data_IF_164788914943
#
_entry.id   IF_164788914943
#
_cell.length_a   1.000
_cell.length_b   1.000
_cell.length_c   1.000
_cell.angle_alpha   90.00
_cell.angle_beta   90.00
_cell.angle_gamma   90.00
#
_symmetry.space_group_name_H-M   'P 1'
#
loop_
_entity.id
_entity.type
_entity.pdbx_description
1 polymer ?
#
# COMPACT_ATOMS: atom_id res chain seq x y z
N UNK A 1 -46.28 -22.05 37.12
CA UNK A 1 -45.09 -23.03 36.54
C UNK A 1 -44.89 -22.12 34.93
N UNK A 2 -45.97 -21.03 34.72
CA UNK A 2 -46.06 -20.98 33.38
C UNK A 2 -45.02 -19.63 33.07
N UNK A 3 -44.95 -18.83 34.25
CA UNK A 3 -43.90 -17.33 34.40
C UNK A 3 -42.51 -17.53 33.93
N UNK A 4 -42.25 -18.64 34.49
CA UNK A 4 -40.53 -18.90 34.63
C UNK A 4 -40.17 -19.05 33.48
N UNK A 5 -41.03 -19.85 32.50
CA UNK A 5 -40.52 -20.21 31.04
C UNK A 5 -40.77 -19.26 30.36
N UNK A 6 -41.78 -18.29 30.44
CA UNK A 6 -41.73 -17.00 29.39
C UNK A 6 -41.00 -16.26 29.71
N UNK A 7 -39.85 -16.84 30.90
CA UNK A 7 -39.18 -15.24 31.75
C UNK A 7 -37.31 -15.89 30.76
N UNK A 8 -37.42 -17.21 30.74
CA UNK A 8 -36.65 -17.82 30.37
C UNK A 8 -36.20 -17.72 28.80
N UNK A 9 -37.51 -17.77 28.25
CA UNK A 9 -37.49 -17.10 26.34
C UNK A 9 -37.10 -16.23 26.37
N UNK A 10 -37.73 -15.00 26.77
CA UNK A 10 -37.20 -13.63 27.11
C UNK A 10 -35.83 -13.51 27.49
N UNK A 11 -35.31 -13.85 28.40
CA UNK A 11 -33.09 -13.77 28.15
C UNK A 11 -32.92 -14.51 27.15
N UNK A 12 -32.96 -15.78 26.73
CA UNK A 12 -32.49 -15.95 25.60
C UNK A 12 -32.82 -15.44 24.14
N UNK A 13 -34.03 -14.95 24.22
CA UNK A 13 -34.26 -13.71 23.06
C UNK A 13 -33.16 -12.73 23.12
N UNK A 14 -32.91 -12.11 24.20
CA UNK A 14 -32.30 -10.98 24.31
C UNK A 14 -30.86 -11.41 24.42
N UNK A 15 -30.20 -12.40 24.57
CA UNK A 15 -28.83 -12.79 24.26
C UNK A 15 -28.69 -12.86 22.65
N UNK A 16 -29.67 -13.26 22.13
CA UNK A 16 -29.44 -13.31 20.26
C UNK A 16 -29.15 -12.31 19.78
N UNK A 17 -29.97 -11.26 20.41
CA UNK A 17 -30.29 -10.05 20.04
C UNK A 17 -28.70 -9.35 19.62
N UNK A 18 -27.72 -9.69 21.34
CA UNK A 18 -26.78 -8.77 21.21
C UNK A 18 -25.40 -9.83 20.94
N UNK A 19 -25.44 -10.79 19.60
CA UNK A 19 -24.98 -11.38 18.37
C UNK A 19 -24.86 -10.66 17.50
N UNK A 20 -25.20 -9.64 17.14
CA UNK A 20 -25.15 -9.18 15.93
C UNK A 20 -23.63 -8.70 15.93
N UNK A 21 -23.22 -9.06 14.85
CA UNK A 21 -22.03 -8.16 14.77
C UNK A 21 -21.81 -6.97 14.23
N UNK A 22 -21.56 -5.87 15.05
CA UNK A 22 -21.14 -4.98 14.45
C UNK A 22 -20.20 -4.93 13.82
N UNK A 23 -20.73 -4.66 12.15
CA UNK A 23 -19.63 -4.31 11.12
C UNK A 23 -19.40 -3.14 11.53
N UNK A 24 -17.77 -3.87 12.13
CA UNK A 24 -17.07 -2.31 12.44
C UNK A 24 -16.82 -2.48 11.10
N UNK A 25 -16.77 -1.15 9.94
CA UNK A 25 -16.09 -0.75 8.89
C UNK A 25 -14.59 -0.84 9.36
N UNK A 26 -13.71 -1.75 8.61
CA UNK A 26 -12.89 -1.65 9.10
C UNK A 26 -12.21 -0.37 8.26
N UNK A 27 -11.52 1.11 9.50
CA UNK A 27 -11.62 1.87 8.92
C UNK A 27 -10.21 1.80 7.84
N UNK A 28 -10.34 1.74 6.71
CA UNK A 28 -9.19 1.55 5.97
C UNK A 28 -8.07 2.63 6.43
N UNK A 29 -7.05 2.22 7.10
CA UNK A 29 -5.37 3.14 7.23
C UNK A 29 -4.83 3.31 6.20
N UNK A 30 -5.24 4.51 5.79
CA UNK A 30 -4.23 5.32 4.58
C UNK A 30 -2.74 5.56 4.89
N UNK A 31 -1.83 4.87 3.77
CA UNK A 31 -0.33 4.97 4.27
C UNK A 31 0.24 6.29 3.06
N UNK A 32 0.69 7.59 3.64
CA UNK A 32 1.19 8.16 2.79
C UNK A 32 2.48 7.70 2.44
N UNK A 33 2.97 8.23 1.49
CA UNK A 33 4.83 7.67 1.01
C UNK A 33 5.62 9.07 0.59
N UNK A 34 6.87 9.39 1.49
CA UNK A 34 7.47 10.41 1.12
C UNK A 34 8.87 10.17 0.84
N UNK A 35 9.57 10.82 0.21
CA UNK A 35 11.24 10.90 -0.41
C UNK A 35 11.90 11.70 -0.07
N UNK A 36 12.99 11.88 0.89
CA UNK A 36 13.20 13.42 1.13
C UNK A 36 12.31 14.45 1.83
N UNK A 37 12.66 15.84 0.79
CA UNK A 37 10.92 16.20 1.09
C UNK A 37 10.31 16.73 0.37
N UNK A 38 9.77 15.37 -0.60
CA UNK A 38 8.83 15.22 -1.54
C UNK A 38 7.84 14.59 -0.79
N UNK A 39 6.66 14.53 -1.43
CA UNK A 39 5.66 13.71 -1.23
C UNK A 39 5.21 13.11 -3.01
N UNK A 40 5.21 12.01 -2.31
CA UNK A 40 4.88 10.77 -3.73
C UNK A 40 3.64 11.42 -3.70
N UNK A 41 3.35 10.99 -5.33
CA UNK A 41 1.75 11.62 -5.97
C UNK A 41 0.68 9.99 -5.62
N UNK A 42 1.08 8.79 -6.11
CA UNK A 42 0.48 7.56 -5.93
C UNK A 42 0.04 7.54 -4.04
N UNK A 43 -1.20 7.30 -4.40
CA UNK A 43 -2.03 6.86 -3.22
C UNK A 43 -3.04 6.00 -3.73
N UNK A 44 -2.92 4.35 -3.59
CA UNK A 44 -3.89 3.65 -4.25
C UNK A 44 -3.48 2.13 -3.48
N UNK A 45 -4.44 1.34 -3.14
CA UNK A 45 -4.53 -0.02 -2.66
C UNK A 45 -3.20 -0.88 -3.21
N UNK A 46 -3.00 -0.57 -4.44
CA UNK A 46 -2.10 -1.25 -4.97
C UNK A 46 -0.11 -0.72 -4.85
N UNK A 47 -0.25 0.34 -4.37
CA UNK A 47 0.63 0.97 -3.92
C UNK A 47 1.20 1.91 -2.70
N UNK A 48 -0.08 1.47 -1.94
CA UNK A 48 0.31 1.94 -0.79
C UNK A 48 1.30 1.07 0.47
N UNK A 49 2.10 1.68 1.19
CA UNK A 49 3.21 0.48 2.39
C UNK A 49 2.05 -0.13 2.82
N UNK A 50 2.93 -1.36 3.62
CA UNK A 50 1.85 -2.11 4.38
C UNK A 50 3.12 -2.82 5.35
N UNK A 51 2.02 -3.53 6.82
CA UNK A 51 3.24 -4.49 7.12
C UNK A 51 2.77 -5.99 7.05
N UNK A 52 3.66 -6.43 7.08
CA UNK A 52 3.89 -8.17 6.80
C UNK A 52 4.49 -8.69 7.76
N UNK A 53 4.48 -9.35 8.92
CA UNK A 53 5.75 -10.24 9.61
C UNK A 53 6.04 -8.87 10.49
N UNK A 54 5.35 -8.02 11.08
CA UNK A 54 6.46 -7.00 11.50
C UNK A 54 7.39 -6.37 10.95
N UNK A 55 7.42 -6.14 9.62
CA UNK A 55 8.14 -5.22 9.04
C UNK A 55 7.22 -4.28 7.99
N UNK A 56 7.66 -3.37 7.64
CA UNK A 56 7.18 -2.30 6.81
C UNK A 56 7.74 -2.42 5.34
N UNK A 57 6.63 -2.36 4.37
CA UNK A 57 7.27 -3.09 3.06
C UNK A 57 6.52 -1.80 2.63
N UNK A 58 7.47 -1.14 1.40
CA UNK A 58 7.12 -0.12 0.61
C UNK A 58 7.29 -0.73 -1.03
N UNK A 59 6.46 0.14 -1.54
CA UNK A 59 6.64 -0.35 -3.20
C UNK A 59 7.65 -0.07 -3.98
N UNK A 60 8.84 -0.91 -4.42
CA UNK A 60 9.61 -0.28 -5.78
C UNK A 60 9.68 1.12 -6.16
N UNK A 61 8.43 1.39 -6.63
CA UNK A 61 8.35 2.67 -7.42
C UNK A 61 8.60 4.08 -6.41
N UNK A 62 8.98 3.55 -4.87
CA UNK A 62 9.42 4.80 -4.11
C UNK A 62 11.22 4.96 -4.54
N UNK A 63 11.79 4.25 -4.85
CA UNK A 63 12.67 3.99 -4.94
C UNK A 63 13.27 4.40 -6.56
N UNK A 64 12.45 4.27 -7.57
CA UNK A 64 12.12 4.73 -9.21
C UNK A 64 12.08 6.13 -9.23
N UNK A 65 12.88 6.68 -9.82
CA UNK A 65 12.49 8.25 -10.08
C UNK A 65 12.92 9.40 -9.03
N UNK A 66 13.25 8.53 -7.78
CA UNK A 66 13.44 9.65 -6.20
C UNK A 66 15.13 9.98 -5.76
N UNK A 67 15.01 10.77 -5.52
CA UNK A 67 16.72 11.26 -4.79
C UNK A 67 17.12 10.59 -3.76
N UNK A 68 16.72 9.29 -3.66
CA UNK A 68 17.55 8.58 -2.99
C UNK A 68 18.65 7.93 -3.43
N UNK A 69 19.18 8.40 -4.51
CA UNK A 69 20.53 7.81 -5.43
C UNK A 69 20.62 6.41 -5.14
N UNK A 70 19.03 5.42 -5.40
CA UNK A 70 18.90 4.21 -5.40
C UNK A 70 18.31 3.82 -6.82
N UNK A 71 18.81 3.00 -7.50
CA UNK A 71 18.06 2.12 -8.67
C UNK A 71 17.46 1.12 -8.81
N UNK A 72 16.59 0.62 -9.53
CA UNK A 72 15.86 -0.53 -9.33
C UNK A 72 15.90 -1.50 -10.23
N UNK A 73 15.87 -2.47 -10.49
CA UNK A 73 15.32 -3.19 -11.76
C UNK A 73 15.19 -4.75 -11.81
N UNK A 74 14.23 -5.00 -12.25
CA UNK A 74 13.36 -6.17 -12.69
C UNK A 74 13.83 -6.95 -13.91
N UNK A 75 14.14 -8.42 -13.27
CA UNK A 75 14.13 -9.44 -14.09
C UNK A 75 13.17 -9.49 -15.44
N UNK A 76 13.67 -9.71 -16.78
CA UNK A 76 12.42 -10.10 -17.77
C UNK A 76 11.05 -10.95 -17.74
N UNK A 77 11.97 -12.21 -16.63
CA UNK A 77 10.86 -13.36 -16.09
C UNK A 77 10.07 -13.08 -15.37
N UNK A 78 10.62 -11.77 -14.11
CA UNK A 78 9.71 -11.53 -13.22
C UNK A 78 10.35 -12.42 -11.73
N UNK A 79 11.01 -13.09 -11.41
CA UNK A 79 11.56 -13.92 -11.12
C UNK A 79 12.61 -13.18 -9.78
N UNK A 80 12.92 -12.26 -10.31
CA UNK A 80 13.78 -11.45 -9.29
C UNK A 80 14.14 -10.18 -9.42
N UNK A 81 14.37 -8.96 -8.47
CA UNK A 81 14.91 -7.89 -8.57
C UNK A 81 16.01 -7.48 -7.97
N UNK A 82 16.66 -6.24 -8.17
CA UNK A 82 17.82 -5.71 -7.99
C UNK A 82 17.97 -4.40 -7.02
N UNK A 83 17.75 -4.22 -6.17
CA UNK A 83 18.45 -2.22 -5.70
C UNK A 83 19.52 -2.29 -5.58
N UNK A 84 20.01 -1.17 -6.26
CA UNK A 84 21.16 -1.00 -5.93
C UNK A 84 21.92 0.72 -6.07
N UNK A 85 23.58 0.63 -5.93
CA UNK A 85 23.86 1.66 -5.47
C UNK A 85 24.92 1.55 -5.93
N UNK A 86 25.99 2.63 -6.56
CA UNK A 86 27.39 2.53 -6.62
C UNK A 86 28.25 1.47 -5.61
N UNK A 87 28.50 0.27 -6.01
CA UNK A 87 29.36 -0.76 -5.29
C UNK A 87 28.49 -1.44 -4.31
N UNK A 88 27.42 -1.12 -4.38
CA UNK A 88 26.44 -1.91 -3.25
C UNK A 88 24.91 -2.48 -4.12
N UNK A 89 24.88 -3.94 -4.11
CA UNK A 89 23.57 -4.08 -4.40
C UNK A 89 22.93 -5.04 -3.72
N UNK A 90 21.49 -4.98 -3.48
CA UNK A 90 20.48 -6.37 -2.85
C UNK A 90 19.76 -6.72 -4.10
N UNK A 91 20.03 -8.15 -4.08
CA UNK A 91 19.81 -8.80 -5.29
C UNK A 91 18.11 -10.22 -4.37
N UNK A 92 16.84 -9.76 -4.91
CA UNK A 92 15.56 -10.00 -4.06
C UNK A 92 15.36 -11.65 -4.76
N UNK A 93 15.40 -12.73 -4.79
CA UNK A 93 14.72 -13.56 -5.43
C UNK A 93 13.58 -14.16 -4.90
N UNK A 94 12.54 -13.79 -5.75
CA UNK A 94 11.16 -14.00 -5.37
C UNK A 94 10.61 -15.56 -5.23
N UNK A 95 11.01 -16.59 -6.13
CA UNK A 95 10.85 -17.71 -6.12
C UNK A 95 11.42 -18.60 -4.94
N UNK A 96 12.77 -18.44 -4.53
CA UNK A 96 13.26 -18.92 -3.49
C UNK A 96 12.96 -18.30 -2.10
N UNK A 97 12.30 -16.71 -2.45
CA UNK A 97 12.09 -15.73 -0.73
C UNK A 97 12.91 -15.54 -0.34
N UNK A 98 14.66 -15.21 -0.71
CA UNK A 98 15.46 -15.10 -0.54
C UNK A 98 16.36 -13.78 -0.93
N UNK A 99 17.01 -13.21 -0.17
CA UNK A 99 17.81 -12.00 -0.33
C UNK A 99 19.20 -11.99 -0.38
N UNK A 100 20.23 -11.31 -1.23
CA UNK A 100 21.65 -11.41 -1.05
C UNK A 100 22.39 -10.30 -1.69
N UNK A 101 23.47 -10.02 -0.61
CA UNK A 101 24.14 -8.45 -1.31
C UNK A 101 24.84 -9.00 -2.66
N UNK A 102 25.85 -8.37 -3.17
CA UNK A 102 26.87 -8.68 -4.49
C UNK A 102 27.95 -9.43 -4.24
N UNK A 103 27.94 -9.76 -2.64
CA UNK A 103 28.87 -11.38 -2.12
C UNK A 103 28.48 -12.35 -1.86
N UNK A 104 27.23 -12.60 -2.31
CA UNK A 104 26.41 -13.55 -1.71
C UNK A 104 25.86 -13.98 -0.19
N UNK A 105 25.85 -12.64 0.63
CA UNK A 105 25.80 -12.37 2.00
C UNK A 105 24.27 -12.78 1.68
N UNK A 106 23.57 -13.42 2.58
CA UNK A 106 22.49 -13.58 2.94
C UNK A 106 21.55 -12.57 3.98
N UNK A 107 20.47 -12.24 3.96
CA UNK A 107 19.64 -10.91 4.69
C UNK A 107 18.14 -11.41 4.78
N UNK A 108 17.63 -11.26 5.91
CA UNK A 108 15.80 -11.67 6.53
C UNK A 108 15.57 -10.94 5.90
N UNK A 109 14.60 -11.00 5.60
CA UNK A 109 13.08 -9.78 4.24
C UNK A 109 13.08 -10.20 3.07
N UNK A 110 12.18 -11.41 2.80
CA UNK A 110 12.41 -11.10 1.34
C UNK A 110 11.20 -9.96 0.76
N UNK A 111 11.16 -10.03 -0.77
CA UNK A 111 10.44 -9.15 -1.35
C UNK A 111 9.14 -9.34 -1.54
N UNK A 112 7.95 -9.33 -1.50
CA UNK A 112 6.42 -9.25 -1.58
C UNK A 112 6.07 -8.85 -3.06
N UNK A 113 5.19 -9.62 -4.26
CA UNK A 113 4.96 -9.36 -4.65
C UNK A 113 3.27 -9.10 -4.85
N UNK A 114 2.91 -7.97 -4.84
CA UNK A 114 1.30 -7.77 -4.87
C UNK A 114 0.83 -6.91 -6.35
N UNK A 115 -0.30 -7.22 -6.94
CA UNK A 115 -0.74 -6.85 -8.02
C UNK A 115 0.24 -6.29 -8.76
N UNK A 116 1.24 -7.36 -9.40
CA UNK A 116 2.43 -6.91 -9.87
C UNK A 116 3.41 -5.77 -9.75
N UNK A 117 3.11 -5.16 -8.46
CA UNK A 117 4.42 -4.13 -7.30
C UNK A 117 5.09 -5.33 -6.78
N UNK A 118 6.63 -4.70 -6.63
CA UNK A 118 7.43 -5.43 -5.73
C UNK A 118 7.08 -4.60 -4.45
N UNK A 119 6.92 -4.83 -3.75
CA UNK A 119 7.18 -4.51 -1.93
C UNK A 119 8.40 -5.06 -1.22
N UNK A 120 9.31 -3.96 -1.03
CA UNK A 120 10.83 -4.33 -0.46
C UNK A 120 10.42 -4.34 1.20
N UNK A 121 11.35 -4.64 1.79
CA UNK A 121 11.75 -4.53 3.04
C UNK A 121 12.25 -3.01 4.05
N UNK A 122 11.21 -2.52 4.44
CA UNK A 122 12.16 -1.33 4.59
C UNK A 122 13.33 -0.68 5.44
N UNK A 123 13.13 -1.92 6.30
CA UNK A 123 14.00 -1.58 7.43
C UNK A 123 15.74 -2.49 7.21
N UNK A 124 15.16 -3.56 6.00
CA UNK A 124 16.22 -3.85 5.10
C UNK A 124 16.85 -2.99 4.66
N UNK A 125 16.64 -2.10 3.85
CA UNK A 125 16.78 -1.02 2.28
C UNK A 125 17.47 0.08 3.50
N UNK A 126 16.82 0.50 4.15
CA UNK A 126 17.35 1.38 5.43
C UNK A 126 18.99 1.03 6.02
N UNK A 127 18.66 -0.10 6.79
CA UNK A 127 19.90 -0.77 6.92
C UNK A 127 21.36 -0.76 6.09
N UNK A 128 20.76 -1.29 4.52
CA UNK A 128 22.12 -1.80 3.59
C UNK A 128 22.48 -0.23 2.92
N UNK A 129 21.74 0.40 2.81
CA UNK A 129 21.92 1.64 2.19
C UNK A 129 22.26 2.68 2.71
N UNK A 130 22.02 2.36 4.44
CA UNK A 130 22.68 3.67 5.06
C UNK A 130 21.62 4.96 4.91
N UNK A 131 20.23 4.92 4.82
CA UNK A 131 19.16 5.73 4.87
C UNK A 131 18.49 5.50 5.87
N UNK A 132 17.65 6.11 6.58
CA UNK A 132 16.96 6.62 7.66
C UNK A 132 15.04 6.75 7.08
N UNK A 133 14.37 6.47 8.27
CA UNK A 133 12.69 6.60 8.28
C UNK A 133 12.22 7.06 8.95
N UNK A 134 11.29 7.62 8.91
CA UNK A 134 10.40 7.80 9.91
C UNK A 134 8.62 7.33 9.03
N UNK A 135 7.95 6.80 10.66
CA UNK A 135 6.70 6.75 10.84
C UNK A 135 5.83 7.01 11.53
N UNK A 136 4.84 8.26 10.72
CA UNK A 136 4.66 9.26 11.92
C UNK A 136 3.03 9.18 11.53
N UNK A 137 2.20 9.16 12.49
CA UNK A 137 0.87 8.96 12.49
C UNK A 137 0.57 10.73 11.83
N UNK A 138 -0.19 10.91 11.06
CA UNK A 138 -0.67 11.95 10.32
C UNK A 138 -2.34 12.12 10.68
N UNK A 139 -2.92 13.50 10.55
CA UNK A 139 -4.71 13.73 10.69
C UNK A 139 -4.92 12.75 9.67
N UNK A 140 -4.70 12.13 8.11
CA UNK A 140 -5.32 11.13 7.54
C UNK A 140 -5.04 9.75 7.55
N UNK A 141 -3.93 9.44 8.61
CA UNK A 141 -3.18 8.42 8.15
C UNK A 141 -2.30 7.90 8.84
N UNK A 142 -1.36 7.44 8.17
CA UNK A 142 0.14 7.54 8.50
C UNK A 142 1.47 7.73 7.15
N UNK A 143 2.28 8.34 7.45
CA UNK A 143 3.45 8.68 6.63
C UNK A 143 4.56 7.74 6.74
N UNK A 144 4.82 7.57 5.68
CA UNK A 144 6.05 6.74 5.57
C UNK A 144 7.11 8.06 5.02
N UNK A 145 8.27 7.95 5.63
CA UNK A 145 8.89 9.23 4.79
C UNK A 145 10.24 8.11 4.97
N UNK A 146 11.34 7.84 3.66
CA UNK A 146 12.52 7.37 3.48
C UNK A 146 13.37 8.82 3.26
N UNK A 147 14.66 9.02 3.79
CA UNK A 147 15.49 10.47 4.21
C UNK A 147 17.06 9.46 3.69
N UNK A 148 17.30 10.19 2.84
CA UNK A 148 19.01 10.63 2.32
C UNK A 148 19.55 11.58 3.18
N UNK A 149 20.79 11.78 3.21
CA UNK A 149 21.43 12.35 3.87
C UNK A 149 20.98 14.11 3.13
N UNK A 150 20.22 13.84 2.08
CA UNK A 150 20.21 14.94 1.35
C UNK A 150 19.08 15.93 1.74
N UNK A 151 18.19 15.50 2.90
CA UNK A 151 16.77 15.73 3.22
C UNK A 151 17.17 17.07 4.20
N UNK A 152 16.42 18.04 3.90
CA UNK A 152 16.26 19.39 4.52
C UNK A 152 15.50 19.71 5.53
N UNK A 153 14.22 19.07 5.96
CA UNK A 153 13.37 19.52 6.21
C UNK A 153 13.38 18.42 7.57
N UNK A 154 12.54 19.00 9.15
CA UNK A 154 12.42 17.98 10.17
C UNK A 154 11.18 17.30 9.58
N UNK A 155 10.46 16.09 9.85
CA UNK A 155 9.65 15.54 10.20
C UNK A 155 8.34 16.36 10.25
N UNK A 156 7.97 17.18 11.30
CA UNK A 156 7.44 18.06 11.74
C UNK A 156 7.11 19.05 10.69
N UNK A 157 8.19 19.87 9.96
CA UNK A 157 7.76 20.81 9.25
C UNK A 157 7.61 19.84 8.11
N UNK A 158 8.07 18.96 7.55
CA UNK A 158 7.72 18.31 6.12
C UNK A 158 6.33 18.11 6.12
N UNK A 159 5.61 17.72 7.61
CA UNK A 159 4.49 17.26 7.82
C UNK A 159 3.39 18.28 7.45
N UNK A 160 3.55 19.72 8.34
CA UNK A 160 3.19 20.89 8.08
C UNK A 160 2.89 21.60 6.73
N UNK A 161 3.91 21.71 5.58
CA UNK A 161 4.12 21.54 4.82
C UNK A 161 3.58 20.78 3.73
N UNK A 162 3.42 19.68 3.83
CA UNK A 162 2.92 18.35 3.35
C UNK A 162 1.31 18.51 3.47
N UNK A 163 0.80 18.96 4.60
CA UNK A 163 -0.68 18.75 4.91
C UNK A 163 -1.63 19.06 4.01
N UNK A 164 -1.71 20.14 3.58
CA UNK A 164 -2.88 20.44 2.35
C UNK A 164 -2.34 19.19 1.01
N UNK A 165 -1.75 18.70 1.10
CA UNK A 165 -1.48 17.86 -0.29
C UNK A 165 -1.77 16.02 0.00
N UNK A 166 -1.23 16.19 1.33
CA UNK A 166 -1.98 14.52 2.22
C UNK A 166 -3.71 15.04 1.73
N UNK A 167 -4.12 15.68 2.52
CA UNK A 167 -5.64 16.01 2.56
C UNK A 167 -6.37 15.79 0.98
N UNK A 168 -5.89 16.57 -0.09
CA UNK A 168 -6.28 16.09 -1.46
C UNK A 168 -6.65 15.30 -1.87
N UNK A 169 -4.93 14.91 -1.74
CA UNK A 169 -4.80 12.89 -2.08
C UNK A 169 -5.56 12.61 -1.13
N UNK A 170 -6.10 12.57 0.03
CA UNK A 170 -7.02 11.69 1.00
C UNK A 170 -8.60 11.41 0.68
N UNK A 171 -8.99 12.68 0.34
CA UNK A 171 -10.39 12.91 -0.43
C UNK A 171 -9.97 12.57 -1.92
N UNK A 172 -9.68 12.46 -2.65
CA UNK A 172 -9.41 12.20 -3.89
C UNK A 172 -9.73 10.31 -3.85
N UNK A 173 -9.00 9.39 -2.98
CA UNK A 173 -8.71 8.20 -2.56
C UNK A 173 -10.22 7.53 -1.87
N UNK A 174 -10.90 8.51 -1.32
CA UNK A 174 -11.77 8.44 -0.50
C UNK A 174 -13.23 8.57 -1.50
N UNK A 175 -12.88 8.88 -2.48
CA UNK A 175 -13.81 9.27 -3.64
C UNK A 175 -13.76 8.12 -4.79
N UNK A 176 -12.96 7.65 -4.54
CA UNK A 176 -12.85 6.44 -5.82
C UNK A 176 -13.47 5.39 -5.17
N UNK A 177 -12.71 5.06 -3.69
CA UNK A 177 -13.37 3.61 -2.76
C UNK A 177 -14.73 4.15 -2.43
N UNK A 178 -15.65 4.97 -2.32
CA UNK A 178 -17.07 4.95 -2.31
C UNK A 178 -17.23 5.41 -3.54
N UNK A 179 -17.39 5.41 -4.43
CA UNK A 179 -17.97 5.02 -5.98
C UNK A 179 -17.92 4.07 -6.25
N UNK A 180 -16.82 2.67 -6.30
CA UNK A 180 -16.72 1.67 -5.95
C UNK A 180 -17.33 0.81 -5.11
N UNK A 181 -18.28 1.07 -4.37
CA UNK A 181 -18.78 0.70 -3.42
C UNK A 181 -20.16 0.52 -3.70
N UNK A 182 -20.84 1.54 -4.58
CA UNK A 182 -22.21 1.66 -5.22
C UNK A 182 -22.71 0.30 -6.03
N UNK A 183 -23.42 -0.25 -5.55
CA UNK A 183 -23.50 -1.47 -6.05
C UNK A 183 -25.33 -1.42 -6.97
N UNK A 184 -25.33 0.23 -7.57
CA UNK A 184 -26.19 0.51 -8.21
C UNK A 184 -25.51 1.00 -9.31
N UNK A 185 -24.65 0.89 -9.82
CA UNK A 185 -23.91 1.12 -11.47
C UNK A 185 -23.76 -0.04 -12.17
N UNK A 186 -24.53 -0.49 -12.83
CA UNK A 186 -24.46 -1.59 -13.66
C UNK A 186 -23.70 -0.46 -14.82
N UNK A 187 -23.15 -0.98 -15.29
CA UNK A 187 -22.59 -0.21 -17.00
C UNK A 187 -23.15 -1.41 -17.69
N UNK A 188 -24.36 -0.09 -18.24
CA UNK A 188 -25.01 -0.57 -19.39
C UNK A 188 -23.60 -0.50 -20.68
N UNK A 189 -23.31 -1.35 -20.84
CA UNK A 189 -22.78 -1.56 -22.37
C UNK A 189 -23.77 -2.12 -23.14
N UNK A 190 -24.13 -1.00 -23.89
CA UNK A 190 -24.86 -0.72 -25.03
C UNK A 190 -24.22 -1.44 -26.10
N UNK A 191 -24.21 -2.66 -26.47
CA UNK A 191 -23.60 -3.22 -27.78
C UNK A 191 -25.08 -2.96 -28.63
N UNK A 192 -24.80 -1.55 -29.33
CA UNK A 192 -25.62 -1.70 -30.46
C UNK A 192 -24.49 -2.03 -31.71
N UNK A 193 -25.31 -3.19 -32.46
CA UNK A 193 -24.67 -3.82 -33.37
C UNK A 193 -25.64 -3.14 -34.82
N UNK A 194 -25.10 -2.32 -35.42
CA UNK A 194 -25.58 -2.29 -36.68
C UNK A 194 -24.82 -2.33 -37.37
N UNK A 195 -25.07 -3.80 -38.43
CA UNK A 195 -24.94 -4.42 -39.53
C UNK A 195 -25.42 -3.53 -40.63
N UNK A 196 -24.93 -2.68 -41.53
CA UNK A 196 -24.99 -2.52 -43.13
C UNK A 196 -24.04 -2.82 -43.79
N UNK A 197 -24.05 -3.80 -44.77
CA UNK A 197 -23.39 -4.21 -46.08
C UNK A 197 -23.83 -3.37 -46.95
N UNK A 198 -23.14 -2.55 -47.47
CA UNK A 198 -23.23 -2.31 -48.98
C UNK A 198 -22.09 -2.72 -50.28
N UNK A 199 -21.68 -3.39 -50.76
CA UNK A 199 -21.10 -3.92 -52.38
C UNK A 199 -21.31 -3.18 -53.19
N UNK A 200 -20.70 -2.48 -53.95
CA UNK A 200 -20.45 -2.58 -55.40
C UNK A 200 -19.11 -1.40 -55.58
N UNK A 201 -18.13 -1.63 -55.92
CA UNK A 201 -18.27 -2.31 -57.41
C UNK A 201 -16.65 -2.24 -57.66
#
# INVERSE_FOLDING_TARGET
MKSKRFLCLLLVLLMVFSLTPSETRAETTVYFTAVNDQLLPDLSDETMPFWSGGRLYIPSTVITGTDLGLFYSRSRDKSTAVVYRQGSALTFNFAAGTVADQNDRQYSGPAIVRSDVVFLPLDLLTQFFSLDYSYTRVTYGYLVRVKSDTVVLSDAKFIDAAAMSMEQRYNEYMKTHSESNDPGKTTDQNTDGDSDLVCLE
#
